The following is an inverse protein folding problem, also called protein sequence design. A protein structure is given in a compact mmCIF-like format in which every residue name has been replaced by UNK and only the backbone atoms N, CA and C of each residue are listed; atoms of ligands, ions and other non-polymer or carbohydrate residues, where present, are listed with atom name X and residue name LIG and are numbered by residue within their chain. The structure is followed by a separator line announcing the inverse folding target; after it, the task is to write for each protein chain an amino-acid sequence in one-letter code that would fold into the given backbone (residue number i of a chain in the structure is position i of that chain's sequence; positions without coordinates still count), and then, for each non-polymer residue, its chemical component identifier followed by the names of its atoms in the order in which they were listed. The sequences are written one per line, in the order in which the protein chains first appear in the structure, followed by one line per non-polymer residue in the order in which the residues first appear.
data_IF_662350935369
#
_entry.id   IF_662350935369
#
_cell.length_a   1.000
_cell.length_b   1.000
_cell.length_c   1.000
_cell.angle_alpha   90.00
_cell.angle_beta   90.00
_cell.angle_gamma   90.00
#
_symmetry.space_group_name_H-M   'P 1'
#
loop_
_entity.id
_entity.type
_entity.pdbx_description
1 polymer ?
#
# COMPACT_ATOMS: atom_id res chain seq x y z
N UNK A 1 -29.81 -26.73 14.81
CA UNK A 1 -30.17 -26.39 13.25
C UNK A 1 -28.60 -25.80 13.14
N UNK A 2 -28.13 -26.41 11.81
CA UNK A 2 -27.06 -26.11 11.58
C UNK A 2 -26.94 -24.65 11.76
N UNK A 3 -25.73 -23.81 11.94
CA UNK A 3 -25.40 -22.57 11.91
C UNK A 3 -25.44 -21.72 10.96
N UNK A 4 -26.12 -20.66 10.49
CA UNK A 4 -26.68 -20.23 9.46
C UNK A 4 -25.00 -19.53 8.64
N UNK A 5 -24.63 -19.37 7.52
CA UNK A 5 -23.27 -18.94 7.06
C UNK A 5 -23.07 -17.85 7.30
N UNK A 6 -21.98 -17.32 7.89
CA UNK A 6 -21.63 -15.73 8.14
C UNK A 6 -21.62 -15.10 6.50
N UNK A 7 -22.60 -14.10 6.58
CA UNK A 7 -23.04 -12.83 4.98
C UNK A 7 -22.13 -12.50 5.71
N UNK A 8 -20.98 -12.46 4.49
CA UNK A 8 -19.88 -11.33 4.74
C UNK A 8 -19.70 -9.94 4.60
N UNK A 9 -20.96 -9.43 4.73
CA UNK A 9 -21.05 -7.80 4.18
C UNK A 9 -20.64 -6.83 5.26
N UNK A 10 -20.36 -7.01 6.37
CA UNK A 10 -19.98 -6.61 7.62
C UNK A 10 -18.58 -6.62 8.42
N UNK A 11 -17.84 -7.08 7.11
CA UNK A 11 -16.21 -7.09 7.52
C UNK A 11 -15.96 -5.53 8.09
N UNK A 12 -14.93 -5.61 9.21
CA UNK A 12 -14.70 -4.07 9.58
C UNK A 12 -13.05 -4.02 9.45
N UNK A 13 -12.52 -2.91 9.72
CA UNK A 13 -11.42 -3.24 9.91
C UNK A 13 -10.66 -1.80 10.71
N UNK A 14 -10.21 -1.74 11.76
CA UNK A 14 -9.53 -0.56 12.34
C UNK A 14 -8.08 -0.77 12.26
N UNK A 15 -7.27 0.06 12.31
CA UNK A 15 -5.37 0.44 12.94
C UNK A 15 -5.65 1.02 14.14
N UNK A 16 -4.39 1.32 14.72
CA UNK A 16 -4.20 1.61 15.72
C UNK A 16 -2.63 1.76 15.78
N UNK A 17 -2.10 2.75 16.72
CA UNK A 17 -0.57 2.57 17.16
C UNK A 17 -0.15 1.81 17.86
N UNK A 18 -0.79 1.31 19.11
CA UNK A 18 -0.83 0.09 20.08
C UNK A 18 -2.05 -0.43 20.62
N UNK A 19 -2.36 -1.18 21.36
CA UNK A 19 -3.07 -2.32 22.08
C UNK A 19 -3.42 -1.87 23.46
N UNK A 20 -4.36 -2.17 23.65
CA UNK A 20 -6.06 -2.04 23.54
C UNK A 20 -6.49 -1.67 22.42
N UNK A 21 -6.91 -1.99 21.29
CA UNK A 21 -8.12 -1.52 20.31
C UNK A 21 -9.14 -0.55 21.18
N UNK A 22 -9.97 1.07 21.12
CA UNK A 22 -10.66 1.95 21.29
C UNK A 22 -10.97 2.56 20.83
N UNK A 23 -11.83 3.49 21.22
CA UNK A 23 -12.64 4.71 20.72
C UNK A 23 -11.64 5.39 19.87
N UNK A 24 -10.57 5.76 20.42
CA UNK A 24 -9.34 6.07 19.89
C UNK A 24 -8.83 5.94 18.08
N UNK A 25 -9.44 4.90 18.31
CA UNK A 25 -8.49 3.95 16.98
C UNK A 25 -9.40 4.11 15.82
N UNK A 26 -8.52 4.14 14.56
CA UNK A 26 -8.82 4.36 13.00
C UNK A 26 -9.63 3.83 12.45
N UNK A 27 -10.98 3.59 12.41
CA UNK A 27 -11.90 2.62 11.37
C UNK A 27 -11.60 2.84 9.65
N UNK A 28 -11.22 1.80 8.93
CA UNK A 28 -10.88 2.01 7.57
C UNK A 28 -11.76 1.39 6.84
N UNK A 29 -12.67 2.10 5.74
CA UNK A 29 -12.97 1.63 4.27
C UNK A 29 -12.15 1.13 3.56
N UNK A 30 -12.80 -0.44 3.63
CA UNK A 30 -11.91 -1.08 2.33
C UNK A 30 -12.62 -1.27 1.41
N UNK A 31 -11.99 -1.22 -0.17
CA UNK A 31 -12.56 -1.73 -1.40
C UNK A 31 -12.69 -3.39 -1.67
N UNK A 32 -13.34 -4.15 -1.97
CA UNK A 32 -13.42 -5.70 -2.55
C UNK A 32 -12.95 -6.37 -1.25
N UNK A 33 -11.95 -7.34 -1.51
CA UNK A 33 -11.45 -8.15 -0.55
C UNK A 33 -10.18 -8.20 0.33
N UNK A 34 -10.41 -8.57 1.80
CA UNK A 34 -9.19 -8.18 2.53
C UNK A 34 -8.74 -9.76 2.37
N UNK A 35 -7.45 -9.89 2.42
CA UNK A 35 -6.58 -11.18 2.09
C UNK A 35 -6.15 -11.50 3.53
N UNK A 36 -5.66 -11.15 4.40
CA UNK A 36 -4.46 -10.91 5.65
C UNK A 36 -4.78 -12.62 6.63
N UNK A 37 -4.15 -13.25 6.62
CA UNK A 37 -4.24 -14.60 7.44
C UNK A 37 -2.85 -14.82 8.29
N UNK A 38 -3.26 -15.47 9.52
CA UNK A 38 -1.90 -16.75 9.29
C UNK A 38 -1.60 -17.91 8.47
N UNK A 39 -1.21 -18.29 8.07
CA UNK A 39 -0.88 -19.82 7.51
C UNK A 39 0.75 -20.01 8.23
N UNK A 40 0.31 -21.46 9.15
CA UNK A 40 0.90 -22.31 9.43
C UNK A 40 1.92 -23.55 8.81
N UNK A 41 2.96 -23.51 8.60
CA UNK A 41 3.39 -25.16 8.22
C UNK A 41 3.69 -26.13 8.51
N UNK A 42 3.62 -27.44 8.44
CA UNK A 42 3.73 -28.51 8.86
C UNK A 42 4.93 -29.61 8.19
N UNK A 43 5.90 -29.69 9.25
CA UNK A 43 7.21 -30.13 9.43
C UNK A 43 7.31 -31.50 9.59
N UNK A 44 7.35 -32.11 8.10
CA UNK A 44 7.57 -33.75 8.48
C UNK A 44 8.84 -34.23 8.35
N UNK A 45 9.36 -35.51 8.61
CA UNK A 45 10.45 -36.07 8.67
C UNK A 45 10.20 -37.06 7.24
N UNK A 46 11.43 -36.72 6.02
CA UNK A 46 11.08 -37.52 5.23
C UNK A 46 12.22 -38.93 5.16
N UNK A 47 12.53 -39.32 5.67
CA UNK A 47 13.23 -40.67 6.35
C UNK A 47 12.36 -41.57 5.90
N UNK A 48 13.26 -42.76 4.99
CA UNK A 48 13.23 -44.35 5.14
C UNK A 48 12.29 -44.71 6.01
N UNK A 49 10.62 -44.94 5.70
CA UNK A 49 10.05 -45.48 6.54
C UNK A 49 9.37 -46.74 7.02
N UNK A 50 9.80 -47.55 5.86
CA UNK A 50 9.10 -48.62 5.65
C UNK A 50 8.01 -49.35 5.43
N UNK A 51 6.99 -47.91 5.23
CA UNK A 51 5.64 -48.33 4.58
C UNK A 51 5.76 -46.99 3.57
N UNK A 52 4.91 -46.90 3.07
CA UNK A 52 4.13 -46.16 2.05
C UNK A 52 3.28 -45.11 2.94
N UNK A 53 3.00 -45.18 3.53
CA UNK A 53 2.09 -44.16 4.96
C UNK A 53 2.74 -43.04 5.19
N UNK A 54 2.62 -42.30 5.72
CA UNK A 54 2.82 -41.05 6.75
C UNK A 54 2.07 -40.69 7.86
N UNK A 55 2.77 -40.84 9.52
CA UNK A 55 2.19 -40.84 10.46
C UNK A 55 2.45 -39.46 11.04
N UNK A 56 1.13 -39.21 11.75
CA UNK A 56 0.93 -37.45 11.83
C UNK A 56 1.99 -37.61 12.91
N UNK A 57 2.16 -38.18 13.62
CA UNK A 57 3.30 -38.28 14.90
C UNK A 57 4.48 -38.32 14.62
N UNK A 58 4.80 -38.15 13.54
CA UNK A 58 6.71 -37.64 12.81
C UNK A 58 6.21 -36.04 12.32
N UNK A 59 5.17 -35.34 12.31
CA UNK A 59 5.37 -34.01 11.96
C UNK A 59 5.31 -33.11 13.56
N UNK A 60 5.21 -32.11 13.29
CA UNK A 60 5.88 -30.47 13.85
C UNK A 60 4.77 -29.29 13.93
N UNK A 61 4.83 -28.55 13.70
CA UNK A 61 4.60 -26.88 13.42
C UNK A 61 5.27 -26.30 12.80
N UNK A 62 5.11 -25.69 11.76
CA UNK A 62 6.43 -24.79 11.51
C UNK A 62 6.22 -23.88 11.65
N UNK A 63 6.93 -23.07 10.71
CA UNK A 63 7.01 -21.16 11.17
C UNK A 63 5.73 -20.36 10.87
N UNK A 64 4.56 -19.73 11.56
CA UNK A 64 3.87 -18.85 11.04
C UNK A 64 4.22 -17.82 9.97
N UNK A 65 3.50 -17.68 8.94
CA UNK A 65 3.46 -16.60 7.90
C UNK A 65 2.23 -15.55 8.28
N UNK A 66 2.28 -14.50 8.81
CA UNK A 66 1.20 -13.67 8.24
C UNK A 66 0.83 -12.28 7.32
N UNK A 67 0.25 -12.44 6.64
CA UNK A 67 0.60 -11.87 5.22
C UNK A 67 -0.59 -11.23 4.55
N UNK A 68 -1.32 -10.16 3.75
CA UNK A 68 -2.34 -10.18 2.61
C UNK A 68 -2.16 -8.56 2.62
N UNK A 69 -3.43 -8.52 1.89
CA UNK A 69 -3.70 -7.15 1.24
C UNK A 69 -5.09 -6.46 1.63
N UNK A 70 -4.74 -4.58 1.48
CA UNK A 70 -6.14 -4.29 1.80
C UNK A 70 -6.14 -3.16 1.25
N UNK A 71 -7.68 -2.91 -0.12
CA UNK A 71 -7.54 -1.72 -0.96
C UNK A 71 -8.27 -0.85 -0.29
N UNK A 72 -7.76 0.29 0.05
CA UNK A 72 -8.63 1.79 0.68
C UNK A 72 -9.00 2.28 -0.71
N UNK A 73 -9.75 3.49 -0.21
CA UNK A 73 -10.12 4.55 -1.38
C UNK A 73 -8.71 6.17 -0.69
N UNK A 74 -8.49 6.30 -1.45
CA UNK A 74 -7.63 7.91 -1.12
C UNK A 74 -8.26 9.19 -0.35
N UNK A 75 -8.68 9.10 1.02
CA UNK A 75 -9.48 10.53 1.07
C UNK A 75 -8.15 11.12 2.47
N UNK A 76 -8.58 11.98 2.71
CA UNK A 76 -7.72 12.95 3.70
C UNK A 76 -7.48 12.06 5.02
N UNK A 77 -8.62 11.42 5.64
CA UNK A 77 -7.96 11.33 7.08
C UNK A 77 -7.59 10.07 7.02
N UNK A 78 -7.82 8.89 5.72
CA UNK A 78 -6.89 7.53 5.48
C UNK A 78 -5.70 7.87 5.39
N UNK A 79 -5.46 8.55 4.40
CA UNK A 79 -4.22 8.73 4.23
C UNK A 79 -3.32 9.66 5.28
N UNK A 80 -3.96 10.02 6.21
CA UNK A 80 -2.90 10.86 7.64
C UNK A 80 -2.94 10.05 8.24
N UNK A 81 -3.64 8.85 8.32
CA UNK A 81 -3.62 7.54 9.53
C UNK A 81 -2.44 7.14 8.62
N UNK A 82 -2.47 6.71 7.21
CA UNK A 82 -1.58 5.58 6.69
C UNK A 82 -0.28 5.98 6.12
N UNK A 83 -0.18 7.00 6.22
CA UNK A 83 0.96 7.87 5.31
C UNK A 83 2.47 7.83 6.20
N UNK A 84 2.40 7.77 7.50
CA UNK A 84 3.47 7.32 8.75
C UNK A 84 3.78 5.91 8.64
N UNK A 85 3.07 5.47 8.38
CA UNK A 85 2.83 3.77 8.36
C UNK A 85 4.10 3.42 6.90
N UNK A 86 3.77 3.96 5.87
CA UNK A 86 3.86 3.81 4.51
C UNK A 86 5.30 4.58 4.17
N UNK A 87 5.40 5.84 4.99
CA UNK A 87 6.51 6.27 5.02
C UNK A 87 8.11 6.28 5.83
N UNK A 88 7.36 5.94 7.31
CA UNK A 88 7.83 5.31 8.40
C UNK A 88 8.17 6.69 9.18
N UNK A 89 7.91 7.83 8.46
CA UNK A 89 8.03 9.47 9.30
C UNK A 89 6.63 9.58 9.49
N UNK A 90 6.71 10.56 10.93
CA UNK A 90 5.21 11.27 11.57
C UNK A 90 5.28 12.46 10.76
N UNK A 91 4.05 12.47 10.52
CA UNK A 91 3.57 13.71 9.72
C UNK A 91 4.36 14.82 10.65
N UNK A 92 4.46 15.88 9.79
CA UNK A 92 4.97 17.42 10.15
C UNK A 92 4.69 18.42 8.48
N UNK A 93 3.45 18.98 9.59
CA UNK A 93 3.07 20.09 8.85
C UNK A 93 2.09 19.55 7.73
N UNK A 94 1.47 18.64 7.75
CA UNK A 94 1.09 18.12 6.64
C UNK A 94 2.27 17.67 5.73
N UNK A 95 3.46 17.10 5.78
CA UNK A 95 4.45 16.68 5.21
C UNK A 95 5.12 15.23 5.57
N UNK A 96 4.84 14.19 5.02
CA UNK A 96 4.81 12.94 5.62
C UNK A 96 6.97 12.32 5.05
N UNK A 97 7.76 12.77 5.59
CA UNK A 97 9.07 12.20 5.01
C UNK A 97 9.42 10.89 5.10
N UNK A 98 9.85 10.29 4.36
CA UNK A 98 10.75 9.01 3.81
C UNK A 98 11.49 8.63 4.91
N UNK A 99 11.79 7.92 6.00
CA UNK A 99 12.42 7.38 6.91
C UNK A 99 12.77 6.07 6.47
N UNK A 100 14.01 5.81 7.12
CA UNK A 100 15.09 5.11 7.17
C UNK A 100 14.53 3.36 7.76
N UNK A 101 13.28 3.56 8.45
CA UNK A 101 12.80 2.98 9.40
C UNK A 101 11.08 2.93 9.54
N UNK A 102 10.31 1.74 9.35
CA UNK A 102 8.98 1.59 9.49
C UNK A 102 8.31 1.57 10.43
N UNK A 103 7.50 2.37 10.54
CA UNK A 103 7.11 2.23 12.29
C UNK A 103 5.84 1.20 12.08
N UNK A 104 5.84 0.55 13.29
CA UNK A 104 4.83 -0.72 13.61
C UNK A 104 3.56 -0.15 13.98
N UNK A 105 1.97 -0.79 13.86
CA UNK A 105 0.88 -0.31 13.26
C UNK A 105 0.18 -1.82 14.41
N UNK A 106 -1.04 -1.83 14.37
CA UNK A 106 -1.68 -3.17 15.43
C UNK A 106 -3.04 -2.72 14.04
N UNK A 107 -3.65 -4.04 13.64
CA UNK A 107 -4.70 -3.86 12.97
C UNK A 107 -5.62 -4.90 13.73
N UNK A 108 -6.96 -4.29 13.05
CA UNK A 108 -8.07 -5.23 13.40
C UNK A 108 -9.17 -5.72 12.65
N UNK A 109 -9.66 -6.98 12.27
CA UNK A 109 -10.56 -7.13 11.14
C UNK A 109 -11.50 -7.99 12.02
N UNK A 110 -13.18 -7.45 11.78
CA UNK A 110 -13.97 -8.08 12.75
C UNK A 110 -14.89 -9.18 11.08
N UNK A 111 -14.75 -10.65 11.20
CA UNK A 111 -15.00 -11.48 10.34
C UNK A 111 -16.34 -11.94 10.28
N UNK A 112 -17.10 -10.98 11.30
CA UNK A 112 -18.34 -11.41 12.20
C UNK A 112 -18.41 -12.38 13.27
N UNK A 113 -18.23 -13.79 12.84
CA UNK A 113 -18.15 -14.83 14.12
C UNK A 113 -16.78 -14.21 14.78
N UNK A 114 -15.70 -14.01 14.20
CA UNK A 114 -14.51 -13.84 15.21
C UNK A 114 -13.87 -12.38 14.63
N UNK A 115 -13.04 -12.02 15.36
CA UNK A 115 -12.37 -10.66 15.42
C UNK A 115 -11.06 -11.33 15.57
N UNK A 116 -9.98 -11.11 14.74
CA UNK A 116 -8.66 -11.13 13.86
C UNK A 116 -8.08 -9.64 14.64
N UNK A 117 -7.00 -10.07 15.54
CA UNK A 117 -6.07 -8.98 16.13
C UNK A 117 -4.52 -8.56 15.35
N UNK A 118 -3.85 -8.36 14.95
CA UNK A 118 -2.56 -8.53 14.33
C UNK A 118 -1.65 -7.33 14.63
N UNK A 119 -0.82 -8.38 15.24
CA UNK A 119 0.26 -7.32 15.69
C UNK A 119 1.29 -7.08 14.87
N UNK A 120 2.55 -5.88 15.05
CA UNK A 120 3.82 -6.04 14.88
C UNK A 120 3.57 -5.65 13.08
N UNK A 121 2.78 -5.16 12.53
CA UNK A 121 1.78 -4.62 11.47
C UNK A 121 3.08 -4.00 10.69
N UNK A 122 3.46 -4.54 9.65
CA UNK A 122 4.55 -2.92 8.24
C UNK A 122 3.72 -3.03 7.09
N UNK A 123 4.07 -1.98 6.76
CA UNK A 123 3.11 -2.19 4.85
C UNK A 123 4.62 -2.51 3.66
N UNK A 124 4.43 -2.87 3.57
CA UNK A 124 5.33 -4.01 2.17
C UNK A 124 5.62 -3.19 1.33
N UNK A 125 4.64 -3.00 0.39
CA UNK A 125 4.25 -2.29 -0.50
C UNK A 125 2.85 -1.63 -0.44
N UNK A 126 2.77 -0.67 -0.89
CA UNK A 126 1.88 0.65 -1.40
C UNK A 126 1.71 1.24 -2.63
N UNK A 127 0.98 0.64 -3.08
CA UNK A 127 0.37 1.29 -4.87
C UNK A 127 -0.62 2.39 -4.68
N UNK A 128 -0.35 3.29 -5.49
CA UNK A 128 -1.60 5.12 -5.44
C UNK A 128 -2.19 4.58 -6.70
N UNK A 129 -3.25 3.97 -7.39
CA UNK A 129 -3.50 3.84 -8.59
C UNK A 129 -4.67 4.54 -8.87
N UNK A 130 -4.92 5.62 -10.14
CA UNK A 130 -5.86 5.97 -10.59
C UNK A 130 -6.26 5.67 -12.29
N UNK A 131 -7.43 5.68 -12.54
CA UNK A 131 -7.49 5.78 -14.11
C UNK A 131 -8.58 6.43 -14.61
N UNK A 132 -8.88 6.80 -15.85
CA UNK A 132 -9.64 8.10 -16.02
C UNK A 132 -11.41 7.59 -15.71
N UNK A 133 -12.06 8.41 -15.23
CA UNK A 133 -12.77 8.43 -14.68
C UNK A 133 -13.11 7.79 -13.18
N UNK A 134 -11.93 7.58 -12.58
CA UNK A 134 -12.05 6.50 -11.12
C UNK A 134 -11.46 7.31 -10.48
N UNK A 135 -11.58 6.40 -8.80
CA UNK A 135 -11.07 7.57 -7.84
C UNK A 135 -9.88 6.80 -7.35
N UNK A 136 -8.75 7.73 -6.98
CA UNK A 136 -7.87 7.42 -6.35
C UNK A 136 -7.91 6.10 -5.64
N UNK A 137 -7.39 4.97 -5.82
CA UNK A 137 -7.05 4.30 -4.64
C UNK A 137 -5.78 3.71 -3.77
N UNK A 138 -5.54 3.67 -2.80
CA UNK A 138 -4.19 2.77 -2.17
C UNK A 138 -4.45 1.31 -1.82
N UNK A 139 -3.52 0.05 -2.39
CA UNK A 139 -3.32 -1.10 -2.56
C UNK A 139 -2.39 -1.38 -1.35
N UNK A 140 -2.50 -1.94 -0.46
CA UNK A 140 -1.42 -2.17 0.39
C UNK A 140 -1.24 -3.38 0.81
N UNK A 141 0.06 -3.71 0.83
CA UNK A 141 0.58 -5.37 1.39
C UNK A 141 1.27 -5.04 2.59
N UNK A 142 0.69 -5.79 3.76
CA UNK A 142 0.78 -6.04 4.86
C UNK A 142 1.80 -7.29 5.01
N UNK A 143 2.40 -6.86 5.96
CA UNK A 143 3.14 -7.95 6.90
C UNK A 143 2.98 -7.75 8.07
N UNK A 144 2.78 -9.20 9.17
CA UNK A 144 2.82 -8.88 10.61
C UNK A 144 3.19 -9.98 11.35
N UNK A 145 3.67 -10.05 12.40
CA UNK A 145 4.26 -10.70 13.54
C UNK A 145 3.47 -11.83 14.10
N UNK A 146 2.36 -11.31 14.38
CA UNK A 146 1.13 -12.32 15.00
C UNK A 146 -0.03 -12.09 15.15
N UNK A 147 -1.31 -13.19 15.18
CA UNK A 147 -1.95 -13.33 14.66
C UNK A 147 -2.76 -13.48 16.39
N UNK A 148 -4.32 -12.66 16.70
CA UNK A 148 -4.93 -13.28 18.39
C UNK A 148 -6.75 -13.27 17.38
N UNK A 149 -6.98 -14.46 18.23
CA UNK A 149 -8.27 -14.07 18.25
C UNK A 149 -9.43 -13.77 18.89
N UNK A 150 -10.30 -12.79 18.84
CA UNK A 150 -10.97 -12.37 19.58
C UNK A 150 -12.46 -12.62 19.65
N UNK A 151 -13.73 -13.00 20.58
CA UNK A 151 -15.19 -13.13 20.24
C UNK A 151 -15.13 -12.42 19.24
N UNK A 152 -16.97 -12.51 19.08
CA UNK A 152 -17.83 -11.61 18.21
C UNK A 152 -18.06 -10.60 18.98
N UNK A 153 -18.18 -9.14 18.42
CA UNK A 153 -18.86 -8.20 19.64
C UNK A 153 -17.51 -7.46 20.28
N UNK A 154 -16.34 -7.99 19.91
CA UNK A 154 -14.91 -7.18 20.71
C UNK A 154 -14.37 -6.72 20.03
N UNK A 155 -15.66 -6.02 18.51
CA UNK A 155 -14.56 -4.74 17.89
C UNK A 155 -15.34 -3.54 18.43
N UNK A 156 -14.68 -2.77 18.79
CA UNK A 156 -15.23 -1.10 19.21
C UNK A 156 -16.05 -0.05 18.20
N UNK A 157 -16.99 0.44 19.14
CA UNK A 157 -17.98 1.04 18.53
C UNK A 157 -17.31 2.45 17.34
N UNK A 158 -17.01 2.43 16.45
CA UNK A 158 -15.85 3.43 15.75
C UNK A 158 -17.24 4.29 14.58
N UNK A 159 -17.01 5.11 14.20
CA UNK A 159 -16.97 5.91 13.12
C UNK A 159 -16.36 6.21 11.72
N UNK A 160 -16.95 5.32 11.38
CA UNK A 160 -16.11 5.24 9.73
C UNK A 160 -16.22 6.76 9.11
N UNK A 161 -15.05 6.73 8.36
CA UNK A 161 -14.50 8.56 7.30
C UNK A 161 -15.45 8.10 6.24
N UNK A 162 -16.37 9.37 6.16
CA UNK A 162 -17.24 9.51 5.11
C UNK A 162 -17.05 10.87 4.11
N UNK A 163 -15.76 11.21 4.25
CA UNK A 163 -14.80 12.36 3.53
C UNK A 163 -15.06 11.55 2.43
N UNK A 164 -14.94 12.68 0.94
CA UNK A 164 -14.70 12.58 -0.45
C UNK A 164 -13.55 11.92 -0.97
N UNK A 165 -12.96 11.19 -1.44
CA UNK A 165 -11.23 10.60 -1.65
C UNK A 165 -11.12 11.24 -2.92
N UNK A 166 -10.14 11.10 -3.43
CA UNK A 166 -9.35 11.98 -4.52
C UNK A 166 -9.47 11.45 -5.91
N UNK A 167 -10.08 11.68 -6.89
CA UNK A 167 -10.35 11.44 -7.97
C UNK A 167 -9.20 12.01 -9.36
N UNK A 168 -8.99 11.07 -10.16
CA UNK A 168 -8.21 11.19 -11.43
C UNK A 168 -8.31 12.37 -12.05
N UNK A 169 -9.56 12.84 -12.19
CA UNK A 169 -9.69 14.50 -12.78
C UNK A 169 -9.72 15.41 -12.38
N UNK A 170 -9.11 15.48 -11.16
CA UNK A 170 -8.73 16.36 -10.31
C UNK A 170 -6.89 16.28 -9.74
N UNK A 171 -6.67 15.51 -10.68
CA UNK A 171 -5.31 15.25 -10.73
C UNK A 171 -4.19 16.50 -11.85
N UNK A 172 -3.26 17.00 -11.12
CA UNK A 172 -2.08 17.34 -12.44
C UNK A 172 -0.92 17.24 -11.92
N UNK A 173 -0.56 16.23 -13.18
CA UNK A 173 1.01 15.77 -13.35
C UNK A 173 2.53 16.28 -13.93
N UNK A 174 2.96 17.07 -13.12
CA UNK A 174 4.07 18.26 -14.40
C UNK A 174 5.50 17.10 -14.15
N UNK A 175 5.82 17.20 -15.27
CA UNK A 175 6.83 16.22 -15.67
C UNK A 175 7.92 17.56 -16.55
N UNK A 176 9.05 17.07 -16.22
CA UNK A 176 9.97 18.19 -17.03
C UNK A 176 9.62 19.67 -17.29
N UNK A 177 9.03 20.30 -15.79
CA UNK A 177 8.71 21.33 -15.78
C UNK A 177 7.79 21.74 -16.70
N UNK A 178 7.11 20.63 -17.20
CA UNK A 178 5.33 20.90 -17.86
C UNK A 178 3.86 20.22 -17.64
N UNK A 179 2.82 20.64 -17.52
CA UNK A 179 2.10 19.66 -17.26
C UNK A 179 1.65 18.40 -18.43
N UNK A 180 1.52 17.46 -17.74
CA UNK A 180 0.71 16.84 -18.91
C UNK A 180 -0.23 15.94 -18.95
N UNK A 181 -0.73 15.39 -19.44
CA UNK A 181 -1.95 14.64 -19.68
C UNK A 181 -1.99 13.75 -19.21
N UNK A 182 -2.61 12.57 -18.63
CA UNK A 182 -2.39 11.54 -18.41
C UNK A 182 -3.73 10.92 -18.09
N UNK A 183 -3.97 9.14 -18.69
CA UNK A 183 -5.31 8.48 -18.32
C UNK A 183 -5.19 7.23 -17.55
N UNK A 184 -3.52 7.29 -16.90
CA UNK A 184 -3.19 6.27 -15.40
C UNK A 184 -2.35 6.78 -14.79
N UNK A 185 -2.38 6.77 -13.83
CA UNK A 185 -1.39 6.99 -12.58
C UNK A 185 -1.03 6.03 -11.50
N UNK A 186 -0.01 5.56 -11.87
CA UNK A 186 0.28 4.18 -10.76
C UNK A 186 1.73 4.86 -9.77
N UNK A 187 1.37 5.21 -8.86
CA UNK A 187 3.15 5.52 -7.99
C UNK A 187 2.95 4.31 -7.01
N UNK A 188 4.05 3.69 -6.77
CA UNK A 188 4.50 2.67 -6.25
C UNK A 188 5.61 2.35 -5.41
N UNK A 189 5.34 2.20 -4.06
CA UNK A 189 6.05 2.52 -3.22
C UNK A 189 6.43 0.98 -2.44
N UNK A 190 8.22 0.58 -2.52
CA UNK A 190 8.29 -0.99 -2.20
C UNK A 190 9.36 -1.03 -0.98
N UNK A 191 8.96 -0.91 0.16
CA UNK A 191 9.81 -1.08 1.40
C UNK A 191 10.06 -2.87 1.70
N UNK A 192 11.12 -3.33 0.44
CA UNK A 192 11.76 -4.35 0.68
C UNK A 192 11.93 -5.04 2.10
N UNK A 193 10.67 -5.57 3.02
CA UNK A 193 10.83 -6.11 3.76
C UNK A 193 11.84 -7.29 4.02
N UNK A 194 12.63 -8.08 5.19
CA UNK A 194 13.09 -8.87 5.59
C UNK A 194 12.20 -9.68 6.39
N UNK A 195 11.01 -10.46 5.54
CA UNK A 195 10.11 -11.35 6.08
C UNK A 195 10.80 -12.84 6.63
N UNK A 196 12.15 -13.15 6.29
CA UNK A 196 12.04 -14.46 6.99
C UNK A 196 13.08 -14.60 8.56
N UNK A 197 12.59 -13.23 9.26
CA UNK A 197 13.43 -13.36 10.01
C UNK A 197 12.82 -14.10 11.82
N UNK A 198 12.59 -15.21 11.68
CA UNK A 198 12.65 -16.44 12.84
C UNK A 198 13.06 -16.80 13.68
N UNK A 199 14.58 -16.94 13.93
CA UNK A 199 15.49 -17.50 14.79
C UNK A 199 14.94 -18.38 15.38
N UNK A 200 14.94 -18.52 16.47
CA UNK A 200 14.37 -19.56 17.42
C UNK A 200 12.89 -19.53 17.93
N UNK A 201 12.38 -18.74 17.28
CA UNK A 201 10.64 -18.61 17.59
C UNK A 201 10.22 -19.41 16.37
N UNK A 202 8.74 -18.92 16.45
CA UNK A 202 7.45 -19.70 15.74
C UNK A 202 6.91 -18.73 14.83
N UNK A 203 7.02 -17.83 15.18
CA UNK A 203 6.73 -16.32 14.87
C UNK A 203 7.72 -15.49 14.37
N UNK A 204 7.33 -14.28 13.43
CA UNK A 204 8.63 -13.37 13.28
C UNK A 204 9.14 -12.50 14.36
N UNK A 205 10.15 -12.14 14.49
CA UNK A 205 10.69 -11.24 15.91
C UNK A 205 10.71 -10.13 15.34
N UNK A 206 11.12 -9.57 14.31
CA UNK A 206 10.79 -8.36 13.80
C UNK A 206 11.12 -8.05 11.63
N UNK A 207 10.66 -7.14 11.60
CA UNK A 207 10.48 -7.02 10.21
C UNK A 207 11.00 -6.11 9.55
N UNK A 208 12.21 -5.52 9.56
CA UNK A 208 12.95 -4.87 9.04
C UNK A 208 13.13 -4.15 7.72
N UNK A 209 13.05 -2.87 7.37
CA UNK A 209 13.28 -2.46 5.96
C UNK A 209 14.82 -2.86 4.85
N UNK A 210 15.04 -3.68 4.18
CA UNK A 210 16.61 -3.78 3.47
C UNK A 210 16.80 -2.77 2.72
N UNK A 211 15.80 -2.50 1.54
CA UNK A 211 15.50 -1.58 0.39
C UNK A 211 14.14 -0.68 0.14
N UNK A 212 14.26 0.13 -0.27
CA UNK A 212 13.28 0.69 -0.82
C UNK A 212 13.03 0.89 -2.49
N UNK A 213 11.84 0.81 -3.01
CA UNK A 213 12.27 0.92 -4.94
C UNK A 213 10.39 1.76 -4.82
N UNK A 214 10.68 2.96 -5.68
CA UNK A 214 9.30 3.70 -5.61
C UNK A 214 9.39 3.82 -7.46
N UNK A 215 8.66 3.33 -7.74
CA UNK A 215 8.23 3.72 -9.41
C UNK A 215 6.74 4.36 -9.55
N UNK A 216 7.47 5.08 -10.77
CA UNK A 216 6.23 5.53 -11.43
C UNK A 216 6.08 5.39 -12.74
N UNK A 217 4.42 5.08 -13.20
CA UNK A 217 4.05 4.35 -14.37
C UNK A 217 2.63 5.28 -14.83
N UNK A 218 3.09 6.22 -15.44
CA UNK A 218 1.80 7.08 -16.29
C UNK A 218 1.75 6.61 -18.00
N UNK A 219 0.46 7.12 -18.13
CA UNK A 219 -0.10 6.98 -19.63
C UNK A 219 -0.63 8.47 -20.48
N UNK A 220 0.25 8.70 -21.19
CA UNK A 220 0.39 9.90 -22.09
C UNK A 220 -0.68 9.59 -23.35
N UNK A 221 -1.16 10.55 -23.80
CA UNK A 221 -1.30 10.68 -25.27
C UNK A 221 -0.30 11.25 -26.28
N UNK A 222 0.22 10.74 -27.43
CA UNK A 222 1.11 11.06 -28.38
C UNK A 222 0.58 12.41 -28.79
N UNK A 223 1.20 13.67 -28.19
CA UNK A 223 0.99 14.88 -29.17
C UNK A 223 2.12 15.67 -29.32
N UNK A 224 2.00 16.54 -30.17
CA UNK A 224 2.92 17.44 -30.74
C UNK A 224 3.68 18.06 -28.41
N UNK A 225 2.96 17.99 -27.78
CA UNK A 225 2.94 18.70 -26.18
C UNK A 225 3.70 17.41 -25.42
N UNK A 226 4.18 16.35 -25.70
CA UNK A 226 4.73 15.02 -25.24
C UNK A 226 5.56 14.44 -26.19
N UNK A 227 6.36 15.29 -27.37
CA UNK A 227 6.98 14.77 -27.66
C UNK A 227 8.60 14.57 -26.94
N UNK A 228 8.95 15.40 -26.25
CA UNK A 228 10.29 15.73 -25.33
C UNK A 228 10.21 14.61 -23.84
N UNK A 229 9.00 14.03 -23.76
CA UNK A 229 8.76 12.47 -23.20
C UNK A 229 9.55 11.48 -24.26
N UNK A 230 9.95 11.34 -25.13
CA UNK A 230 10.77 10.44 -25.57
C UNK A 230 12.15 10.86 -25.48
N UNK A 231 13.20 9.81 -25.48
CA UNK A 231 14.76 10.12 -25.14
C UNK A 231 15.00 11.06 -24.07
N UNK A 232 14.52 10.99 -23.18
CA UNK A 232 14.82 11.90 -22.00
C UNK A 232 16.21 12.09 -21.52
N UNK A 233 16.56 12.65 -20.70
CA UNK A 233 18.06 12.69 -20.41
C UNK A 233 17.67 11.41 -19.17
N UNK A 234 18.98 10.44 -19.50
CA UNK A 234 18.96 8.89 -18.37
C UNK A 234 19.17 9.69 -17.00
N UNK A 235 19.67 10.66 -16.64
CA UNK A 235 19.66 11.32 -15.19
C UNK A 235 18.43 11.71 -15.01
N UNK A 236 17.73 11.45 -15.34
CA UNK A 236 15.47 11.69 -15.24
C UNK A 236 15.73 13.30 -14.94
N UNK A 237 14.45 13.53 -14.29
CA UNK A 237 13.88 14.98 -13.91
C UNK A 237 13.06 14.98 -12.93
N UNK A 238 12.85 16.04 -12.07
CA UNK A 238 12.19 16.27 -10.98
C UNK A 238 10.70 16.29 -11.62
N UNK A 239 9.73 15.52 -10.93
CA UNK A 239 8.00 14.98 -11.50
C UNK A 239 7.30 15.82 -10.23
N UNK A 240 6.19 16.14 -10.37
CA UNK A 240 5.35 16.54 -9.50
C UNK A 240 3.67 15.88 -9.79
N UNK A 241 3.27 15.17 -8.83
CA UNK A 241 1.65 14.97 -9.38
C UNK A 241 1.00 15.54 -8.11
N UNK A 242 -0.30 16.63 -8.52
CA UNK A 242 -0.84 17.14 -7.32
C UNK A 242 -2.50 16.76 -7.60
N UNK A 243 -2.67 15.96 -6.67
CA UNK A 243 -4.43 15.94 -6.56
C UNK A 243 -5.38 17.15 -5.45
N UNK A 244 -6.43 17.49 -6.30
CA UNK A 244 -6.98 18.65 -5.21
C UNK A 244 -8.18 18.35 -5.26
N UNK A 245 -8.57 18.25 -3.92
CA UNK A 245 -10.67 17.70 -3.94
C UNK A 245 -11.23 19.10 -4.48
N UNK A 246 -11.61 18.86 -6.02
CA UNK A 246 -12.57 19.93 -5.82
C UNK A 246 -13.39 20.40 -5.12
N UNK A 247 -14.49 19.37 -4.32
CA UNK A 247 -15.26 19.13 -3.35
C UNK A 247 -15.17 19.92 -1.90
N UNK A 248 -13.87 19.68 -1.65
CA UNK A 248 -12.43 20.36 -0.70
C UNK A 248 -12.23 21.35 -0.72
N UNK A 249 -11.87 22.43 -0.73
CA UNK A 249 -11.10 23.17 -1.50
C UNK A 249 -9.87 23.47 -0.57
N UNK A 250 -9.56 22.46 0.53
CA UNK A 250 -8.51 22.83 1.59
C UNK A 250 -7.64 21.51 1.44
N UNK A 251 -8.39 20.43 0.65
CA UNK A 251 -7.79 19.04 0.35
C UNK A 251 -6.68 19.03 -0.54
N UNK A 252 -5.50 18.55 -0.56
CA UNK A 252 -4.66 18.96 -1.43
C UNK A 252 -3.41 17.75 -1.22
N UNK A 253 -3.30 16.92 -1.85
CA UNK A 253 -2.12 15.27 -2.17
C UNK A 253 -1.59 16.00 -3.00
N UNK A 254 -0.24 16.26 -2.58
CA UNK A 254 1.05 16.32 -3.23
C UNK A 254 2.24 14.73 -3.24
N UNK A 255 2.21 14.87 -4.65
CA UNK A 255 3.83 13.33 -4.42
C UNK A 255 4.78 14.73 -5.44
N UNK A 256 5.88 14.60 -4.44
CA UNK A 256 7.20 15.90 -5.35
C UNK A 256 8.34 14.44 -5.19
N UNK A 257 8.52 14.45 -6.42
CA UNK A 257 9.54 13.45 -6.94
C UNK A 257 11.08 13.99 -7.46
N UNK A 258 12.02 13.32 -6.69
CA UNK A 258 13.40 14.30 -6.67
C UNK A 258 13.76 13.96 -8.48
N UNK A 259 13.90 12.85 -8.62
CA UNK A 259 14.10 12.55 -10.08
C UNK A 259 13.66 11.24 -10.28
N UNK A 260 13.05 11.49 -11.31
CA UNK A 260 11.92 10.33 -11.88
C UNK A 260 13.01 9.93 -13.45
N UNK A 261 13.24 8.59 -13.44
CA UNK A 261 14.18 8.10 -14.46
C UNK A 261 13.32 7.31 -15.23
N UNK A 262 13.52 7.41 -16.23
CA UNK A 262 12.76 6.70 -17.43
C UNK A 262 13.74 6.11 -18.20
N UNK A 263 13.38 4.37 -18.64
CA UNK A 263 14.28 4.29 -19.55
C UNK A 263 14.06 4.43 -21.48
N UNK A 264 14.98 4.88 -22.16
CA UNK A 264 14.15 5.30 -23.42
C UNK A 264 13.67 4.18 -24.01
N UNK A 265 12.30 4.58 -24.65
CA UNK A 265 11.84 4.02 -25.71
C UNK A 265 11.40 5.00 -26.33
N UNK A 266 11.55 4.04 -28.08
CA UNK A 266 10.72 5.19 -28.77
C UNK A 266 9.00 4.45 -29.05
N UNK A 267 8.83 5.50 -29.48
CA UNK A 267 7.07 5.34 -29.49
C UNK A 267 6.58 4.54 -30.32
N UNK A 268 5.52 3.74 -30.73
CA UNK A 268 5.70 2.59 -31.67
C UNK A 268 3.98 2.70 -32.01
N UNK A 269 3.42 2.52 -33.43
CA UNK A 269 2.58 2.44 -33.96
C UNK A 269 1.54 1.42 -33.39
N UNK A 270 0.70 1.39 -32.60
CA UNK A 270 0.03 -0.03 -32.20
C UNK A 270 -1.81 -0.32 -32.76
N UNK A 271 -1.71 0.77 -34.11
CA UNK A 271 -2.96 0.39 -34.61
C UNK A 271 -3.99 1.00 -34.23
N UNK A 272 -3.93 2.05 -33.32
CA UNK A 272 -4.71 2.36 -32.15
C UNK A 272 -5.37 3.82 -32.90
N UNK A 273 -6.70 4.37 -32.67
CA UNK A 273 -6.97 5.82 -33.52
C UNK A 273 -6.15 7.24 -32.50
N UNK A 274 -6.04 6.68 -31.52
CA UNK A 274 -4.92 7.43 -30.78
C UNK A 274 -3.75 6.54 -30.21
N UNK A 275 -2.74 7.25 -30.98
CA UNK A 275 -1.27 7.00 -29.92
C UNK A 275 -1.08 7.33 -28.75
N UNK A 276 -0.69 6.50 -28.20
CA UNK A 276 -0.28 6.12 -26.78
C UNK A 276 1.15 6.37 -26.23
N UNK A 277 1.66 7.01 -25.21
CA UNK A 277 2.96 6.66 -24.99
C UNK A 277 3.20 6.44 -23.72
N UNK A 278 2.74 4.96 -23.26
CA UNK A 278 3.35 4.45 -21.79
C UNK A 278 4.76 4.84 -21.21
N UNK A 279 4.65 5.09 -20.01
CA UNK A 279 6.09 5.38 -19.61
C UNK A 279 5.93 4.65 -17.85
N UNK A 280 7.33 4.40 -17.50
CA UNK A 280 7.63 3.67 -16.47
C UNK A 280 9.49 4.31 -16.04
N UNK A 281 9.07 4.56 -14.95
CA UNK A 281 9.94 4.93 -14.41
C UNK A 281 10.68 4.45 -12.92
N UNK A 282 12.12 5.03 -12.57
CA UNK A 282 12.10 4.44 -11.12
C UNK A 282 12.16 6.01 -11.05
N UNK A 283 12.04 6.20 -9.46
CA UNK A 283 12.07 7.67 -8.58
C UNK A 283 13.30 7.57 -7.83
N UNK A 284 14.32 8.24 -8.02
CA UNK A 284 15.61 8.57 -7.27
C UNK A 284 16.31 9.62 -6.41
N UNK A 285 16.30 9.42 -5.66
CA UNK A 285 16.90 11.09 -4.52
C UNK A 285 18.04 11.58 -5.62
N UNK A 286 18.46 13.09 -5.43
CA UNK A 286 18.58 13.73 -5.92
C UNK A 286 19.68 14.64 -5.00
N UNK A 287 20.93 14.66 -5.06
CA UNK A 287 22.14 14.95 -4.00
C UNK A 287 21.27 15.26 -2.68
N UNK A 288 20.71 16.15 -1.94
CA UNK A 288 20.49 16.08 -0.48
C UNK A 288 18.84 16.06 -0.52
N UNK A 289 18.17 15.78 -1.69
CA UNK A 289 16.94 15.75 -1.78
C UNK A 289 16.38 14.34 -1.61
N UNK A 290 15.06 13.90 -0.58
CA UNK A 290 14.62 12.48 -0.38
C UNK A 290 14.04 12.25 -2.41
N UNK A 291 13.91 11.05 -2.32
CA UNK A 291 13.26 10.46 -3.56
C UNK A 291 11.92 10.86 -3.70
N UNK A 292 11.28 10.61 -2.71
CA UNK A 292 9.67 11.36 -2.87
C UNK A 292 9.61 12.11 -1.76
N UNK A 293 8.73 13.06 -1.56
CA UNK A 293 7.76 13.62 -0.59
C UNK A 293 6.39 13.79 -0.55
N UNK A 294 5.84 13.22 -0.03
CA UNK A 294 4.33 13.07 0.35
C UNK A 294 3.52 14.35 1.40
N UNK A 295 2.86 14.87 0.64
CA UNK A 295 2.19 16.16 1.16
C UNK A 295 0.93 15.89 1.29
N UNK A 296 0.12 16.06 2.10
CA UNK A 296 -1.38 15.73 2.32
C UNK A 296 -2.26 17.17 3.25
N UNK A 297 -2.12 18.01 2.49
CA UNK A 297 -2.04 19.48 2.81
C UNK A 297 -3.88 19.49 2.99
N UNK A 298 -3.95 19.94 4.24
CA UNK A 298 -6.07 20.66 4.78
C UNK A 298 -5.78 21.85 5.32
N UNK A 299 -6.72 22.55 5.64
CA UNK A 299 -7.15 23.70 5.92
C UNK A 299 -8.12 23.63 7.26
#
# INVERSE_FOLDING_TARGET
MPADPVVSRLVTIAIDSALPFDTSSIPLEFVGSETLHEEADIVATDGMRGTIDHNKERTREGLKKVSGSIKVPCSRIVLDALLPYITGGNEATNIFPLEQTLQEFVMMVDRGAKVYTYSGCRIARASFNATQGQILMLDLDIEAETETTGDAGTFPSLTFPTEKPYIMKDGVLTLLGSTREFSEFNLTINNVLDTERYENALTRYTIPITDRTITLATNHPWSTDHTDLEKQALDGAAGTAVFTNAAVSGDVLTFAMAAVQYKNRTVTSQGQPTMRYPLEGDVRSSGSTAPLIITNAHS
#
